data_IF_746254377337
#
_entry.id   IF_746254377337
#
_cell.length_a   1.000
_cell.length_b   1.000
_cell.length_c   1.000
_cell.angle_alpha   90.00
_cell.angle_beta   90.00
_cell.angle_gamma   90.00
#
_symmetry.space_group_name_H-M   'P 1'
#
loop_
_entity.id
_entity.type
_entity.pdbx_description
1 polymer ?
#
# COMPACT_ATOMS: atom_id res chain seq x y z
N UNK A 1 5.43 -7.22 -0.30
CA UNK A 1 5.62 -8.16 0.68
C UNK A 1 4.85 -6.72 1.74
N UNK A 2 4.27 -7.56 3.08
CA UNK A 2 4.08 -7.07 3.82
C UNK A 2 4.66 -6.92 5.35
N UNK A 3 4.90 -6.37 6.46
CA UNK A 3 5.82 -6.46 7.65
C UNK A 3 4.88 -6.11 8.47
N UNK A 4 4.87 -6.30 9.50
CA UNK A 4 4.05 -6.07 10.37
C UNK A 4 4.85 -5.12 11.59
N UNK A 5 4.31 -4.04 12.59
CA UNK A 5 5.37 -3.22 12.87
C UNK A 5 5.19 -3.99 14.55
N UNK A 6 6.24 -3.41 15.38
CA UNK A 6 6.13 -3.65 16.90
C UNK A 6 4.99 -3.21 17.22
N UNK A 7 4.31 -4.84 18.01
CA UNK A 7 2.87 -4.59 18.56
C UNK A 7 2.17 -5.17 17.27
N UNK A 8 2.58 -5.04 16.47
CA UNK A 8 0.99 -6.01 15.21
C UNK A 8 -0.33 -5.07 15.06
N UNK A 9 -0.25 -3.93 15.59
CA UNK A 9 -1.34 -3.30 14.82
C UNK A 9 -1.49 -2.74 13.69
N UNK A 10 -0.34 -2.59 12.68
CA UNK A 10 0.12 -1.83 11.67
C UNK A 10 1.51 -2.92 10.60
N UNK A 11 0.89 -2.44 9.88
CA UNK A 11 1.95 -2.82 8.99
C UNK A 11 2.08 -2.42 7.81
N UNK A 12 3.64 -2.29 7.19
CA UNK A 12 3.96 -1.58 6.16
C UNK A 12 4.37 -2.78 5.06
N UNK A 13 3.99 -2.52 3.79
CA UNK A 13 3.75 -2.90 2.47
C UNK A 13 4.47 -2.32 1.19
N UNK A 14 4.88 -3.37 0.16
CA UNK A 14 5.20 -2.36 -0.78
C UNK A 14 5.20 -3.17 -1.88
N UNK A 15 4.51 -3.00 -2.82
CA UNK A 15 4.63 -3.98 -4.20
C UNK A 15 5.51 -3.61 -5.64
N UNK A 16 5.74 -4.13 -6.09
CA UNK A 16 6.72 -4.08 -7.32
C UNK A 16 6.68 -4.66 -8.61
N UNK A 17 6.34 -3.84 -9.88
CA UNK A 17 5.81 -4.58 -10.83
C UNK A 17 6.90 -4.49 -11.94
N UNK A 18 7.20 -5.62 -12.71
CA UNK A 18 8.91 -5.04 -13.29
C UNK A 18 7.55 -4.58 -14.52
N UNK A 19 8.55 -3.74 -15.35
CA UNK A 19 8.24 -2.65 -16.66
C UNK A 19 7.24 -3.11 -17.77
N UNK A 20 7.59 -4.95 -17.92
CA UNK A 20 6.96 -5.62 -19.02
C UNK A 20 5.49 -5.96 -18.94
N UNK A 21 5.16 -5.62 -17.25
CA UNK A 21 3.93 -6.31 -16.58
C UNK A 21 2.96 -5.02 -15.83
N UNK A 22 3.63 -4.05 -16.23
CA UNK A 22 2.59 -2.95 -16.21
C UNK A 22 1.23 -2.57 -16.57
N UNK A 23 0.44 -2.03 -16.05
CA UNK A 23 -0.93 -1.79 -17.13
C UNK A 23 -2.01 -2.72 -17.32
N UNK A 24 -1.64 -4.18 -16.59
CA UNK A 24 -2.12 -5.51 -16.70
C UNK A 24 -2.98 -5.31 -15.54
N UNK A 25 -2.94 -4.82 -14.59
CA UNK A 25 -3.97 -4.74 -13.39
C UNK A 25 -3.08 -5.85 -12.23
N UNK A 26 -1.59 -5.98 -12.61
CA UNK A 26 -1.08 -6.77 -11.78
C UNK A 26 -0.77 -5.94 -10.17
N UNK A 27 -0.19 -5.07 -9.68
CA UNK A 27 -0.59 -3.91 -8.92
C UNK A 27 -1.09 -4.34 -7.95
N UNK A 28 -2.35 -3.61 -8.74
CA UNK A 28 -4.28 -3.92 -7.86
C UNK A 28 -4.41 -5.13 -7.31
N UNK A 29 -4.07 -6.42 -7.64
CA UNK A 29 -4.37 -7.73 -7.79
C UNK A 29 -3.29 -7.87 -6.15
N UNK A 30 -1.94 -7.41 -6.50
CA UNK A 30 -1.30 -7.80 -5.47
C UNK A 30 -1.27 -7.26 -4.31
N UNK A 31 -1.91 -5.91 -4.71
CA UNK A 31 -2.09 -5.06 -3.10
C UNK A 31 -3.64 -5.51 -2.51
N UNK A 32 -4.57 -6.15 -3.30
CA UNK A 32 -5.68 -6.45 -2.86
C UNK A 32 -4.98 -7.88 -1.59
N UNK A 33 -4.19 -8.82 -1.92
CA UNK A 33 -3.63 -9.76 -1.35
C UNK A 33 -3.02 -9.44 -0.38
N UNK A 34 -2.86 -8.72 -0.45
CA UNK A 34 -1.82 -7.78 0.93
C UNK A 34 -2.75 -7.27 1.59
N UNK A 35 -3.84 -6.75 1.29
CA UNK A 35 -5.23 -6.46 2.40
C UNK A 35 -5.61 -7.89 3.05
N UNK A 36 -6.25 -8.39 2.43
CA UNK A 36 -6.32 -9.75 3.23
C UNK A 36 -5.06 -10.33 3.64
N UNK A 37 -4.06 -10.53 3.47
CA UNK A 37 -2.86 -11.09 4.58
C UNK A 37 -3.25 -10.18 5.31
N UNK A 38 -3.02 -8.67 5.81
CA UNK A 38 -3.04 -8.08 6.59
C UNK A 38 -4.22 -8.33 7.52
N UNK A 39 -5.72 -8.68 7.36
CA UNK A 39 -6.51 -9.05 7.71
C UNK A 39 -5.99 -10.63 8.49
N UNK A 40 -5.77 -11.56 7.89
CA UNK A 40 -5.06 -12.47 8.15
C UNK A 40 -4.11 -12.47 9.40
N UNK A 41 -3.75 -11.76 9.53
CA UNK A 41 -2.79 -11.17 10.28
C UNK A 41 -3.16 -10.51 11.73
N UNK A 42 -4.41 -10.00 11.46
CA UNK A 42 -4.95 -9.53 12.67
C UNK A 42 -4.27 -7.73 12.50
N UNK A 43 -4.16 -7.13 11.99
CA UNK A 43 -3.28 -5.90 11.72
C UNK A 43 -4.91 -4.91 11.60
N UNK A 44 -4.98 -3.66 12.10
CA UNK A 44 -5.99 -2.72 12.11
C UNK A 44 -5.76 -2.00 11.18
N UNK A 45 -4.44 -1.77 10.47
CA UNK A 45 -4.05 -0.48 9.46
C UNK A 45 -2.55 -1.23 9.11
N UNK A 46 -2.93 -1.00 7.20
CA UNK A 46 -1.59 -1.23 6.77
C UNK A 46 -1.47 -0.01 5.94
N UNK A 47 -0.35 0.45 5.39
CA UNK A 47 0.71 1.51 5.08
C UNK A 47 2.00 1.38 4.48
N UNK A 48 1.49 2.36 3.15
CA UNK A 48 2.94 2.62 2.39
C UNK A 48 3.76 3.95 2.50
N UNK A 49 4.74 3.80 2.17
CA UNK A 49 5.59 4.99 1.48
C UNK A 49 6.06 4.61 -0.07
N UNK A 50 5.21 6.27 -0.83
CA UNK A 50 5.06 6.35 -1.85
C UNK A 50 5.81 7.37 -2.38
N UNK A 51 6.60 7.61 -3.53
CA UNK A 51 7.34 8.81 -4.25
C UNK A 51 6.27 9.44 -4.47
N UNK A 52 6.23 11.10 -4.40
CA UNK A 52 5.30 11.58 -4.83
C UNK A 52 5.11 11.70 -6.49
N UNK A 53 6.14 11.87 -7.20
CA UNK A 53 5.84 11.38 -8.54
C UNK A 53 5.20 9.86 -8.95
N UNK A 54 5.29 9.18 -7.98
CA UNK A 54 4.40 7.89 -8.68
C UNK A 54 3.09 7.87 -8.73
N UNK A 55 2.67 8.42 -9.62
CA UNK A 55 1.17 8.71 -9.98
C UNK A 55 0.37 7.16 -9.99
N UNK A 56 0.93 6.40 -10.73
CA UNK A 56 0.43 5.09 -10.45
C UNK A 56 -0.16 4.48 -9.41
N UNK A 57 0.69 4.42 -8.61
CA UNK A 57 0.79 3.88 -7.07
C UNK A 57 -0.17 4.64 -6.27
N UNK A 58 -0.19 6.10 -6.41
CA UNK A 58 -1.13 6.98 -5.95
C UNK A 58 -2.55 6.85 -6.46
N UNK A 59 -2.74 6.72 -7.93
CA UNK A 59 -4.38 6.31 -8.20
C UNK A 59 -4.74 4.72 -7.71
N UNK A 60 -3.29 4.33 -7.61
CA UNK A 60 -4.13 2.60 -6.65
C UNK A 60 -4.34 2.68 -5.68
N UNK A 61 -3.67 3.35 -5.24
CA UNK A 61 -4.35 3.52 -3.07
C UNK A 61 -5.48 4.18 -3.44
N UNK A 62 -5.57 5.32 -4.05
CA UNK A 62 -6.83 6.13 -3.99
C UNK A 62 -8.02 5.44 -4.41
N UNK A 63 -7.97 4.63 -5.56
CA UNK A 63 -9.12 3.33 -6.13
C UNK A 63 -9.59 2.51 -4.96
N UNK A 64 -8.06 2.18 -4.06
CA UNK A 64 -8.94 1.51 -2.90
C UNK A 64 -8.95 1.76 -1.42
N UNK A 65 -9.20 3.23 -1.60
CA UNK A 65 -9.74 3.94 -0.07
C UNK A 65 -8.79 4.63 0.43
N UNK A 66 -7.17 4.19 0.60
CA UNK A 66 -6.33 4.72 1.26
C UNK A 66 -6.33 6.15 1.12
N UNK A 67 -5.81 6.86 2.07
CA UNK A 67 -5.81 7.88 2.77
C UNK A 67 -4.75 8.41 2.94
N UNK A 68 -3.94 9.67 2.22
CA UNK A 68 -2.79 10.36 1.89
C UNK A 68 -2.30 11.28 3.23
N UNK A 69 -1.34 11.24 3.65
CA UNK A 69 -0.76 12.17 4.24
C UNK A 69 0.63 12.60 3.86
N UNK A 70 1.03 13.88 3.55
CA UNK A 70 2.65 14.29 2.83
C UNK A 70 3.61 13.98 4.32
N UNK A 71 4.63 13.59 3.76
CA UNK A 71 5.56 13.57 4.30
C UNK A 71 6.43 14.66 4.48
N UNK A 72 7.15 14.94 2.93
CA UNK A 72 7.74 15.63 2.94
C UNK A 72 7.48 16.08 1.40
N UNK A 73 8.42 16.72 0.30
CA UNK A 73 8.35 16.98 -0.94
C UNK A 73 8.28 16.18 -1.78
N UNK A 74 9.04 14.60 -1.49
CA UNK A 74 9.20 13.99 -2.09
C UNK A 74 8.28 12.18 -1.91
N UNK A 75 7.52 11.91 -0.56
CA UNK A 75 7.25 11.11 -0.02
C UNK A 75 5.86 11.53 0.35
N UNK A 76 5.30 10.80 0.27
CA UNK A 76 3.33 10.59 0.87
C UNK A 76 3.36 9.22 1.58
N UNK A 77 2.91 9.21 2.58
CA UNK A 77 2.38 7.83 3.24
C UNK A 77 1.11 7.78 2.90
N UNK A 78 0.61 6.36 2.65
CA UNK A 78 -0.33 6.08 2.17
C UNK A 78 -1.34 4.92 2.94
N UNK A 79 -2.42 5.11 3.98
CA UNK A 79 -2.68 4.42 5.33
C UNK A 79 -4.25 3.99 4.80
N UNK A 80 -4.30 2.77 5.02
CA UNK A 80 -5.63 2.39 4.76
C UNK A 80 -6.25 1.25 5.92
N UNK A 81 -7.14 1.67 6.87
CA UNK A 81 -7.89 0.77 7.86
C UNK A 81 -8.35 -0.06 7.10
N UNK A 82 -8.04 -1.72 7.49
CA UNK A 82 -8.83 -2.61 7.49
C UNK A 82 -9.33 -3.89 7.89
N UNK A 83 -10.03 -2.92 9.36
CA UNK A 83 -10.80 -3.59 10.68
C UNK A 83 -11.66 -2.80 10.39
#
# INVERSE_FOLDING_TARGET
MLTADPGRKSGEFAVVVGDQWQGLGLGSRLTDCIIEIGREMGLERIYAFISSDNSRMINLCTKKGFKFEKINGELVKAGLNII
#
